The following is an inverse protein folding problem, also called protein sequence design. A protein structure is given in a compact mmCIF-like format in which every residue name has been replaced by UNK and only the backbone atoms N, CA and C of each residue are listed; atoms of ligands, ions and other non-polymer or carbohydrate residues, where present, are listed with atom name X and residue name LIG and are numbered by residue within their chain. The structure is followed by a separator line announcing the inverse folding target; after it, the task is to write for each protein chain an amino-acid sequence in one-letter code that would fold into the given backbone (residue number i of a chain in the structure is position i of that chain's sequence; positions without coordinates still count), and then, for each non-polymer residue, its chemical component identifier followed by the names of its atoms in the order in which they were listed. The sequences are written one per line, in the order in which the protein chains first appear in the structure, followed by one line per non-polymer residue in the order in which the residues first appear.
data_IF_518346385262
#
_entry.id   IF_518346385262
#
_cell.length_a   1.000
_cell.length_b   1.000
_cell.length_c   1.000
_cell.angle_alpha   90.00
_cell.angle_beta   90.00
_cell.angle_gamma   90.00
#
_symmetry.space_group_name_H-M   'P 1'
#
loop_
_entity.id
_entity.type
_entity.pdbx_description
1 polymer ?
#
# COMPACT_ATOMS: atom_id res chain seq x y z
N UNK A 1 2.56 15.02 3.93
CA UNK A 1 1.70 13.74 3.22
C UNK A 1 2.73 12.71 4.24
N UNK A 2 2.32 11.62 4.04
CA UNK A 2 2.74 10.14 4.65
C UNK A 2 2.76 9.21 3.50
N UNK A 3 3.98 8.36 4.00
CA UNK A 3 4.59 7.39 3.19
C UNK A 3 4.89 7.68 1.48
N UNK A 4 4.49 6.74 0.86
CA UNK A 4 4.01 7.06 -1.06
C UNK A 4 4.01 8.70 -1.49
N UNK A 5 3.15 9.48 -0.78
CA UNK A 5 2.35 10.94 -0.65
C UNK A 5 3.72 11.60 -0.12
N UNK A 6 4.55 11.16 0.91
CA UNK A 6 5.20 12.38 1.72
C UNK A 6 5.59 13.33 0.79
N UNK A 7 6.42 13.55 -0.33
CA UNK A 7 7.10 14.35 -1.21
C UNK A 7 5.84 14.15 -2.62
N UNK A 8 5.77 15.90 -2.66
CA UNK A 8 5.06 16.46 -3.94
C UNK A 8 6.09 16.61 -5.03
N UNK A 9 6.12 16.13 -6.05
CA UNK A 9 6.76 15.99 -7.19
C UNK A 9 6.53 17.21 -8.42
N UNK A 10 7.04 18.08 -8.94
CA UNK A 10 6.74 18.99 -10.15
C UNK A 10 8.01 18.34 -11.03
N UNK A 11 7.44 18.49 -12.64
CA UNK A 11 8.26 17.53 -13.35
C UNK A 11 8.13 18.71 -14.63
N UNK A 12 9.57 19.23 -15.63
CA UNK A 12 9.42 19.57 -16.68
C UNK A 12 10.09 18.78 -17.85
N UNK A 13 9.95 19.77 -18.87
CA UNK A 13 10.92 18.70 -19.80
C UNK A 13 12.36 19.46 -20.04
N UNK A 14 12.41 20.61 -19.80
CA UNK A 14 13.77 21.82 -19.99
C UNK A 14 13.87 22.50 -18.92
N UNK A 15 14.85 22.97 -18.23
CA UNK A 15 15.18 23.98 -17.51
C UNK A 15 14.79 25.56 -17.77
N UNK A 16 13.72 25.49 -17.79
CA UNK A 16 13.38 27.04 -18.10
C UNK A 16 11.45 27.13 -18.37
N UNK A 17 11.33 25.65 -18.67
CA UNK A 17 9.86 25.38 -18.94
C UNK A 17 8.96 25.59 -17.77
N UNK A 18 7.49 25.64 -18.27
CA UNK A 18 6.71 25.45 -16.76
C UNK A 18 6.79 24.62 -15.93
N UNK A 19 6.40 24.11 -15.06
CA UNK A 19 6.72 23.43 -14.12
C UNK A 19 5.41 22.41 -13.71
N UNK A 20 4.90 21.35 -13.63
CA UNK A 20 3.74 20.68 -13.92
C UNK A 20 3.93 19.77 -12.61
N UNK A 21 3.16 20.24 -11.59
CA UNK A 21 2.45 18.98 -10.27
C UNK A 21 2.15 18.19 -10.67
N UNK A 22 2.42 16.87 -10.60
CA UNK A 22 2.45 15.72 -10.65
C UNK A 22 1.11 15.14 -9.48
N UNK A 23 0.17 14.43 -9.83
CA UNK A 23 -0.85 14.17 -8.68
C UNK A 23 -0.31 12.95 -7.73
N UNK A 24 -0.73 13.15 -7.01
CA UNK A 24 -0.79 12.23 -5.28
C UNK A 24 -1.11 10.78 -5.94
N UNK A 25 0.25 9.31 -5.62
CA UNK A 25 -0.42 8.38 -6.26
C UNK A 25 -0.76 7.55 -5.56
N UNK A 26 -1.84 6.36 -5.87
CA UNK A 26 -2.82 5.83 -5.55
C UNK A 26 -2.11 4.14 -5.38
N UNK A 27 -2.19 3.26 -4.08
CA UNK A 27 -1.50 2.22 -4.39
C UNK A 27 -2.32 1.13 -5.95
N UNK A 28 -3.10 1.11 -5.66
CA UNK A 28 -3.64 0.10 -6.97
C UNK A 28 -2.78 1.31 -8.69
N UNK A 29 -2.49 2.41 -8.24
CA UNK A 29 -1.66 2.89 -9.60
C UNK A 29 -0.12 1.88 -9.36
N UNK A 30 0.14 1.98 -8.43
CA UNK A 30 1.64 1.32 -7.94
C UNK A 30 1.59 -0.38 -8.33
N UNK A 31 0.52 -0.86 -7.85
CA UNK A 31 0.47 -2.57 -8.34
C UNK A 31 0.03 -2.64 -9.47
N UNK A 32 -0.26 -1.75 -10.16
CA UNK A 32 -0.45 -2.06 -11.80
C UNK A 32 0.51 -1.83 -12.67
N UNK A 33 1.57 -0.55 -12.11
CA UNK A 33 2.90 -0.12 -12.55
C UNK A 33 3.90 -1.43 -13.08
N UNK A 34 3.71 -2.13 -11.59
CA UNK A 34 4.73 -3.44 -11.18
C UNK A 34 4.14 -4.32 -12.44
N UNK A 35 3.50 -4.70 -13.20
CA UNK A 35 2.72 -5.93 -14.13
C UNK A 35 3.17 -5.16 -15.53
N UNK A 36 3.44 -4.15 -15.51
CA UNK A 36 3.94 -3.27 -16.81
C UNK A 36 5.01 -2.90 -17.40
N UNK A 37 5.33 -3.06 -18.77
CA UNK A 37 6.77 -2.27 -19.00
C UNK A 37 6.54 -1.88 -20.03
N UNK A 38 6.65 -0.02 -19.87
CA UNK A 38 6.31 0.84 -20.96
C UNK A 38 7.21 2.18 -20.83
N UNK A 39 7.65 1.97 -21.90
CA UNK A 39 8.57 3.56 -22.28
C UNK A 39 7.69 4.79 -22.11
N UNK A 40 8.50 5.77 -21.68
CA UNK A 40 7.80 7.59 -21.54
C UNK A 40 7.84 7.45 -23.15
N UNK A 41 6.30 8.65 -23.60
CA UNK A 41 6.46 9.58 -24.66
C UNK A 41 6.88 10.82 -24.50
N UNK A 42 7.39 11.27 -23.03
CA UNK A 42 7.03 12.63 -23.17
C UNK A 42 6.22 13.95 -23.11
N UNK A 43 4.86 12.68 -23.12
CA UNK A 43 3.90 13.58 -22.98
C UNK A 43 2.67 13.16 -22.09
N UNK A 44 2.55 14.02 -21.03
CA UNK A 44 1.76 13.62 -19.79
C UNK A 44 0.27 13.26 -19.82
N UNK A 45 -0.24 13.62 -21.06
CA UNK A 45 -1.87 13.12 -21.20
C UNK A 45 -1.27 12.24 -22.26
N UNK A 46 -0.44 11.36 -22.88
CA UNK A 46 -0.53 9.99 -23.33
C UNK A 46 -1.37 8.85 -22.50
N UNK A 47 -1.63 8.33 -23.30
CA UNK A 47 -2.44 6.93 -22.17
C UNK A 47 -1.53 5.97 -22.58
N UNK A 48 -1.52 4.98 -21.20
CA UNK A 48 0.07 3.91 -21.06
C UNK A 48 -1.19 2.75 -21.36
N UNK A 49 -0.42 2.56 -23.01
CA UNK A 49 -0.93 1.22 -23.54
C UNK A 49 0.08 0.21 -22.58
N UNK A 50 -1.07 -0.95 -22.31
CA UNK A 50 -0.43 -2.40 -21.49
C UNK A 50 -1.65 -3.45 -21.14
N UNK A 51 -0.95 -4.93 -21.08
CA UNK A 51 -2.09 -5.86 -19.97
C UNK A 51 -1.58 -6.41 -18.81
N UNK A 52 -2.61 -5.67 -18.14
CA UNK A 52 -3.54 -5.44 -18.28
C UNK A 52 -4.26 -4.44 -18.74
N UNK A 53 -5.52 -4.09 -19.64
CA UNK A 53 -6.09 -3.37 -19.98
C UNK A 53 -6.29 -2.15 -19.13
N UNK A 54 -6.38 -0.51 -19.52
CA UNK A 54 -7.23 0.39 -18.84
C UNK A 54 -5.61 0.63 -17.69
N UNK A 55 -5.13 1.62 -17.83
CA UNK A 55 -4.40 2.16 -16.97
C UNK A 55 -4.98 3.76 -17.23
N UNK A 56 -4.37 4.65 -16.10
CA UNK A 56 -4.40 6.60 -15.92
C UNK A 56 -3.18 6.94 -17.05
N UNK A 57 -3.26 8.41 -16.93
CA UNK A 57 -2.36 8.94 -17.90
C UNK A 57 -0.76 8.57 -17.76
N UNK A 58 -0.08 9.19 -18.84
CA UNK A 58 1.37 8.93 -18.25
C UNK A 58 2.23 9.34 -17.28
N UNK A 59 1.35 10.82 -16.92
CA UNK A 59 1.52 11.59 -15.75
C UNK A 59 1.74 10.56 -14.11
N UNK A 60 0.28 9.61 -14.19
CA UNK A 60 -0.06 8.63 -13.25
C UNK A 60 1.17 7.54 -13.36
N UNK A 61 1.95 7.26 -14.12
CA UNK A 61 2.53 6.02 -14.41
C UNK A 61 4.37 6.48 -14.22
N UNK A 62 4.79 7.88 -14.28
CA UNK A 62 5.95 8.67 -14.10
C UNK A 62 5.89 8.83 -12.33
N UNK A 63 4.71 9.23 -12.06
CA UNK A 63 4.58 9.36 -10.27
C UNK A 63 4.30 7.91 -10.02
N UNK A 64 4.09 6.86 -10.06
CA UNK A 64 4.00 5.90 -9.93
C UNK A 64 6.04 5.13 -9.55
N UNK A 65 6.29 5.26 -10.92
CA UNK A 65 8.00 4.71 -11.15
C UNK A 65 8.41 5.74 -10.08
N UNK A 66 8.37 7.11 -9.69
CA UNK A 66 9.31 7.87 -9.43
C UNK A 66 9.00 7.19 -7.79
N UNK A 67 7.54 6.80 -7.10
CA UNK A 67 7.41 6.22 -6.25
C UNK A 67 8.44 5.15 -5.79
N UNK A 68 8.21 4.30 -6.62
CA UNK A 68 8.82 2.56 -6.89
C UNK A 68 10.26 3.11 -6.43
N UNK A 69 11.06 3.67 -7.92
CA UNK A 69 12.74 3.82 -7.44
C UNK A 69 12.86 4.62 -6.26
N UNK A 70 12.58 5.58 -5.64
CA UNK A 70 12.40 6.46 -4.43
C UNK A 70 12.79 5.23 -3.58
N UNK A 71 11.74 5.07 -3.14
CA UNK A 71 11.88 4.06 -2.11
C UNK A 71 12.78 2.67 -2.10
N UNK A 72 12.95 1.92 -3.40
CA UNK A 72 13.92 1.06 -3.43
C UNK A 72 15.78 1.76 -3.43
N UNK A 73 15.90 3.29 -3.85
CA UNK A 73 17.55 3.71 -4.18
C UNK A 73 17.35 4.84 -3.25
N UNK A 74 16.81 5.04 -2.87
CA UNK A 74 16.77 6.62 -1.66
C UNK A 74 17.62 5.65 -0.49
N UNK A 75 19.00 5.73 -0.56
CA UNK A 75 20.19 5.41 0.57
C UNK A 75 20.88 6.65 1.21
N UNK A 76 21.15 6.38 2.46
CA UNK A 76 22.36 7.24 2.98
C UNK A 76 23.41 6.28 3.65
N UNK A 77 24.41 7.10 4.22
CA UNK A 77 25.60 6.50 5.22
C UNK A 77 25.04 6.16 6.31
N UNK A 78 25.46 4.96 6.83
CA UNK A 78 25.00 4.63 8.31
C UNK A 78 25.13 5.58 9.06
N UNK A 79 24.38 5.57 10.23
CA UNK A 79 24.48 6.66 11.11
C UNK A 79 24.51 8.15 10.63
N UNK A 80 23.72 8.49 9.37
CA UNK A 80 23.72 9.96 9.27
C UNK A 80 22.36 10.34 9.69
N UNK A 81 21.39 9.44 9.43
CA UNK A 81 20.18 9.55 10.07
C UNK A 81 19.79 9.11 11.40
N UNK A 82 19.08 9.20 12.86
CA UNK A 82 18.76 8.40 13.55
C UNK A 82 17.15 8.26 14.15
N UNK A 83 16.65 7.61 14.62
CA UNK A 83 15.04 7.21 14.37
C UNK A 83 15.34 8.29 16.09
N UNK A 84 14.17 8.72 16.15
CA UNK A 84 13.57 9.57 17.51
C UNK A 84 12.64 8.40 17.74
N UNK A 85 12.92 8.05 18.84
CA UNK A 85 11.73 7.36 19.18
C UNK A 85 10.75 7.94 19.78
N UNK A 86 9.52 7.85 19.38
CA UNK A 86 8.30 8.46 19.81
C UNK A 86 7.92 7.69 20.64
N UNK A 87 7.58 7.99 21.86
CA UNK A 87 7.88 7.38 23.07
C UNK A 87 6.62 5.90 22.72
N UNK A 88 6.75 5.48 23.16
CA UNK A 88 5.96 4.08 22.86
C UNK A 88 4.65 4.01 24.00
N UNK A 89 4.04 5.24 23.84
CA UNK A 89 2.04 4.92 24.51
C UNK A 89 2.12 3.45 23.91
N UNK A 90 1.50 2.35 24.34
CA UNK A 90 0.56 0.94 24.25
C UNK A 90 -0.03 1.73 22.73
N UNK A 91 0.31 1.57 21.71
CA UNK A 91 -0.59 1.38 20.28
C UNK A 91 -1.11 0.46 20.06
N UNK A 92 -2.13 0.01 20.24
CA UNK A 92 -3.56 -1.25 19.69
C UNK A 92 -2.99 -0.95 18.55
N UNK A 93 -3.03 -2.04 17.65
CA UNK A 93 -2.67 -2.03 16.47
C UNK A 93 -3.16 -2.13 15.22
N UNK A 94 -4.30 -0.40 15.59
CA UNK A 94 -5.26 -0.10 15.11
C UNK A 94 -4.85 1.15 14.89
N UNK A 95 -4.20 2.09 15.91
CA UNK A 95 -3.84 3.37 15.99
C UNK A 95 -2.61 3.83 14.89
N UNK A 96 -2.79 4.84 14.36
CA UNK A 96 -2.11 5.57 13.58
C UNK A 96 -0.50 6.03 13.62
N UNK A 97 0.27 4.83 14.17
CA UNK A 97 1.27 4.90 14.22
C UNK A 97 2.29 5.49 13.06
N UNK A 98 2.35 6.94 13.76
CA UNK A 98 3.10 8.08 12.86
C UNK A 98 4.49 7.59 12.66
N UNK A 99 5.03 7.79 11.48
CA UNK A 99 5.70 7.26 10.52
C UNK A 99 7.20 7.43 11.40
N UNK A 100 8.27 6.76 12.17
CA UNK A 100 9.41 7.54 12.68
C UNK A 100 9.92 8.27 12.06
N UNK A 101 9.92 9.49 13.23
CA UNK A 101 10.64 10.44 12.54
C UNK A 101 12.10 10.15 12.66
N UNK A 102 12.60 10.63 11.54
CA UNK A 102 14.24 10.36 10.98
C UNK A 102 14.67 11.94 11.25
N UNK A 103 15.70 12.03 12.20
CA UNK A 103 16.44 13.34 11.90
C UNK A 103 18.05 13.03 11.67
N UNK A 104 18.36 13.89 10.88
CA UNK A 104 19.54 14.47 11.06
C UNK A 104 20.86 14.43 11.67
N UNK A 105 21.58 12.99 12.19
CA UNK A 105 22.66 13.17 13.14
C UNK A 105 23.38 14.10 13.09
N UNK A 106 23.51 15.25 14.26
CA UNK A 106 24.51 16.26 14.56
C UNK A 106 25.59 15.93 14.67
N UNK A 107 25.92 14.29 15.12
CA UNK A 107 27.23 14.41 15.56
C UNK A 107 27.55 13.16 14.42
N UNK A 108 27.21 13.09 12.83
CA UNK A 108 27.34 12.25 12.62
C UNK A 108 28.80 12.80 11.73
N UNK A 109 29.59 11.72 11.53
CA UNK A 109 31.41 11.76 11.23
C UNK A 109 32.11 13.28 12.44
N UNK A 110 31.92 13.33 13.42
CA UNK A 110 32.59 14.65 13.63
C UNK A 110 33.06 14.06 14.92
N UNK A 111 33.64 13.16 15.01
CA UNK A 111 35.14 12.52 15.99
C UNK A 111 36.24 12.61 14.94
N UNK A 112 36.67 13.28 15.81
CA UNK A 112 38.27 13.78 15.00
C UNK A 112 39.16 12.68 15.01
N UNK A 113 39.01 11.82 16.05
CA UNK A 113 39.65 10.77 16.32
C UNK A 113 39.41 8.98 15.58
N UNK A 114 38.63 9.01 14.79
CA UNK A 114 38.32 8.20 14.10
C UNK A 114 36.97 8.89 12.83
N UNK A 115 37.70 9.50 11.86
CA UNK A 115 36.63 9.88 11.08
C UNK A 115 36.52 8.81 10.43
N UNK A 116 35.26 8.99 9.11
CA UNK A 116 34.81 7.82 8.10
C UNK A 116 35.31 8.07 7.09
N UNK A 117 35.82 7.55 6.67
CA UNK A 117 36.63 7.48 5.04
C UNK A 117 35.88 7.26 4.21
N UNK A 118 36.46 8.02 3.33
CA UNK A 118 35.57 7.31 1.77
C UNK A 118 35.87 5.64 1.34
N UNK A 119 37.42 5.32 1.69
CA UNK A 119 37.35 4.17 1.68
C UNK A 119 36.66 3.06 2.64
N UNK A 120 36.65 3.80 3.71
CA UNK A 120 35.29 2.65 4.54
C UNK A 120 33.84 3.00 3.88
N UNK A 121 33.59 3.95 3.34
CA UNK A 121 32.12 4.03 2.71
C UNK A 121 32.17 3.20 1.58
N UNK A 122 32.97 3.20 0.43
CA UNK A 122 33.18 2.35 -0.35
C UNK A 122 33.43 1.17 -0.21
N UNK A 123 33.44 0.43 1.03
CA UNK A 123 33.62 -1.14 1.50
C UNK A 123 32.79 -1.65 0.69
N UNK A 124 33.51 -3.04 0.09
CA UNK A 124 32.72 -4.08 -0.71
C UNK A 124 31.35 -4.91 0.09
N UNK A 125 31.54 -4.92 1.26
CA UNK A 125 30.44 -5.41 1.98
C UNK A 125 28.92 -4.88 2.63
N UNK A 126 28.51 -3.65 1.77
CA UNK A 126 27.66 -2.93 1.57
C UNK A 126 26.73 -2.76 3.04
N UNK A 127 27.55 -2.61 3.90
CA UNK A 127 26.90 -2.28 5.01
C UNK A 127 26.87 -0.65 5.89
N UNK A 128 27.61 -0.12 4.82
CA UNK A 128 28.03 1.38 5.57
C UNK A 128 26.81 2.24 4.55
N UNK A 129 25.52 1.90 4.10
CA UNK A 129 24.90 2.44 3.65
C UNK A 129 23.83 1.37 3.58
N UNK A 130 22.67 2.63 4.03
CA UNK A 130 21.40 2.20 4.46
C UNK A 130 20.02 2.76 3.96
N UNK A 131 18.62 2.30 4.03
CA UNK A 131 18.00 2.70 3.08
C UNK A 131 17.41 4.21 4.04
N UNK A 132 16.99 5.26 3.56
CA UNK A 132 16.53 6.46 4.35
C UNK A 132 14.42 6.18 4.27
N UNK A 133 13.98 5.96 3.36
CA UNK A 133 12.58 5.39 3.30
C UNK A 133 12.36 4.68 3.29
N UNK A 134 10.77 4.47 3.13
CA UNK A 134 10.21 2.94 4.18
C UNK A 134 10.17 2.19 2.62
N UNK A 135 9.86 0.97 3.39
CA UNK A 135 9.63 0.20 1.61
C UNK A 135 8.10 -0.13 1.02
N UNK A 136 7.98 -0.08 0.19
CA UNK A 136 6.24 0.31 -0.71
C UNK A 136 5.92 -1.92 -0.47
N UNK A 137 5.34 -1.96 0.42
CA UNK A 137 4.54 -3.04 0.69
C UNK A 137 4.15 -3.53 -1.23
N UNK A 138 4.19 -5.18 -1.16
CA UNK A 138 2.95 -5.47 -2.16
C UNK A 138 1.97 -5.06 -2.16
N UNK A 139 1.23 -4.67 -1.26
CA UNK A 139 -0.33 -3.84 -1.65
C UNK A 139 0.06 -2.48 -2.16
N UNK A 140 0.80 -2.02 -2.27
CA UNK A 140 1.41 -0.47 -3.22
C UNK A 140 1.41 0.67 -1.42
N UNK A 141 1.24 0.42 -0.83
CA UNK A 141 1.29 1.59 0.40
C UNK A 141 2.73 1.23 1.54
N UNK A 142 3.05 1.74 2.03
CA UNK A 142 4.67 2.06 2.74
C UNK A 142 3.95 1.25 4.65
N UNK A 143 2.84 1.29 4.28
CA UNK A 143 1.79 0.23 5.59
C UNK A 143 0.88 -0.26 5.28
N UNK A 144 0.77 -1.18 5.94
CA UNK A 144 0.12 -2.56 5.76
C UNK A 144 -1.28 -1.57 6.32
N UNK A 145 -2.27 -2.10 5.46
CA UNK A 145 -3.94 -1.76 5.69
C UNK A 145 -4.53 -2.50 5.78
N UNK A 146 -5.48 -2.98 6.76
CA UNK A 146 -6.12 -4.46 6.94
C UNK A 146 -7.99 -3.92 6.40
N UNK A 147 -8.29 -4.17 6.01
CA UNK A 147 -9.61 -3.99 5.53
C UNK A 147 -10.68 -4.08 6.52
N UNK A 148 -11.98 -3.12 6.89
CA UNK A 148 -12.02 -2.93 8.06
C UNK A 148 -13.71 -4.70 7.95
N UNK A 149 -13.71 -5.46 8.23
CA UNK A 149 -13.88 -6.62 8.11
C UNK A 149 -14.09 -8.07 8.85
N UNK A 150 -13.38 -7.89 10.07
CA UNK A 150 -12.92 -8.83 11.49
C UNK A 150 -13.35 -8.18 12.56
N UNK A 151 -13.59 -7.11 12.77
CA UNK A 151 -14.42 -6.74 14.31
C UNK A 151 -15.41 -5.87 13.78
N UNK A 152 -16.78 -6.48 14.03
CA UNK A 152 -17.72 -5.95 15.30
C UNK A 152 -18.97 -5.45 14.26
N UNK A 153 -19.69 -6.22 13.40
CA UNK A 153 -20.90 -6.15 13.29
C UNK A 153 -21.27 -7.57 12.97
N UNK A 154 -21.97 -8.42 13.27
CA UNK A 154 -22.67 -9.50 13.60
C UNK A 154 -23.17 -10.06 14.86
N UNK A 155 -24.39 -9.72 15.18
CA UNK A 155 -25.01 -10.37 16.23
C UNK A 155 -24.75 -11.83 16.43
N UNK A 156 -24.98 -12.67 17.53
CA UNK A 156 -24.69 -13.91 18.03
C UNK A 156 -25.88 -14.58 17.29
N UNK A 157 -25.55 -15.13 16.05
CA UNK A 157 -25.67 -16.07 16.17
C UNK A 157 -25.24 -17.51 15.80
N UNK A 158 -24.93 -18.47 16.76
CA UNK A 158 -24.25 -19.31 16.62
C UNK A 158 -24.84 -20.75 15.56
N UNK A 159 -23.85 -20.83 14.63
CA UNK A 159 -23.91 -21.52 13.42
C UNK A 159 -23.96 -21.19 12.04
N UNK A 160 -22.49 -20.65 11.76
CA UNK A 160 -22.01 -20.23 10.57
C UNK A 160 -20.36 -20.29 10.73
N UNK A 161 -19.84 -21.76 11.14
CA UNK A 161 -17.99 -21.83 11.76
C UNK A 161 -17.02 -21.74 10.58
N UNK A 162 -17.57 -21.51 8.80
CA UNK A 162 -16.71 -21.68 8.10
C UNK A 162 -16.37 -20.91 7.16
N UNK A 163 -16.50 -19.85 7.08
CA UNK A 163 -16.41 -18.40 6.36
C UNK A 163 -15.68 -17.23 6.66
N UNK A 164 -15.47 -17.10 7.85
CA UNK A 164 -14.79 -16.07 7.94
C UNK A 164 -12.93 -16.22 7.60
N UNK A 165 -12.96 -15.70 5.94
CA UNK A 165 -11.47 -15.38 5.88
C UNK A 165 -10.67 -14.48 6.67
N UNK A 166 -10.58 -15.20 7.94
CA UNK A 166 -9.31 -14.43 8.87
C UNK A 166 -8.45 -14.54 7.89
N UNK A 167 -7.66 -13.19 7.73
CA UNK A 167 -6.71 -12.85 7.17
C UNK A 167 -5.69 -13.55 8.21
N UNK A 168 -4.92 -14.77 7.77
CA UNK A 168 -3.81 -15.43 8.30
C UNK A 168 -2.91 -14.45 9.14
N UNK A 169 -2.65 -14.49 10.22
CA UNK A 169 -1.56 -13.31 10.75
C UNK A 169 -0.51 -13.32 10.19
N UNK A 170 0.16 -14.76 9.56
CA UNK A 170 0.89 -14.72 8.80
C UNK A 170 1.21 -14.33 7.63
N UNK A 171 0.08 -13.42 6.64
CA UNK A 171 -0.36 -12.56 5.51
C UNK A 171 0.03 -11.45 5.75
N UNK A 172 0.27 -10.84 7.07
CA UNK A 172 0.38 -9.99 7.22
C UNK A 172 1.83 -9.49 7.03
N UNK A 173 2.06 -8.20 5.79
CA UNK A 173 3.21 -7.70 5.15
C UNK A 173 3.76 -6.64 6.01
N UNK A 174 4.62 -7.39 7.02
CA UNK A 174 5.73 -6.15 7.81
C UNK A 174 6.68 -5.25 6.76
N UNK A 175 6.98 -4.00 6.71
CA UNK A 175 7.38 -3.80 5.94
C UNK A 175 9.12 -3.88 6.66
N UNK A 176 10.17 -3.38 6.26
CA UNK A 176 11.61 -3.75 6.51
C UNK A 176 11.92 -2.63 7.63
N UNK A 177 12.38 -2.84 8.63
CA UNK A 177 12.80 -1.81 9.51
C UNK A 177 13.63 -0.74 8.71
N UNK A 178 13.50 0.48 8.97
CA UNK A 178 14.08 1.95 8.17
C UNK A 178 15.33 1.82 8.88
N UNK A 179 16.11 2.58 8.01
CA UNK A 179 17.92 2.19 7.93
C UNK A 179 18.16 1.04 8.07
N UNK A 180 17.88 0.14 7.70
CA UNK A 180 18.58 -1.46 7.20
C UNK A 180 19.45 -1.02 5.83
N UNK A 181 20.66 -1.60 6.44
CA UNK A 181 21.48 -1.96 5.60
C UNK A 181 21.16 -2.47 3.99
N UNK A 182 21.78 -2.10 2.80
CA UNK A 182 22.16 -2.67 1.92
C UNK A 182 22.55 -3.32 1.62
N UNK A 183 23.07 -4.36 2.10
CA UNK A 183 24.10 -5.46 2.57
C UNK A 183 22.62 -6.78 2.65
N UNK A 184 21.73 -6.53 3.25
CA UNK A 184 20.47 -7.30 3.57
C UNK A 184 19.36 -7.34 2.20
N UNK A 185 19.73 -6.69 1.23
CA UNK A 185 18.91 -6.46 0.15
C UNK A 185 18.62 -7.72 -0.53
N UNK A 186 17.84 -9.02 -0.68
CA UNK A 186 17.53 -10.22 -1.49
C UNK A 186 17.10 -9.86 -2.29
N UNK A 187 17.78 -10.35 -3.36
CA UNK A 187 16.63 -10.55 -4.42
C UNK A 187 16.08 -11.70 -4.61
N UNK A 188 14.32 -11.47 -4.62
CA UNK A 188 13.22 -13.19 -4.79
C UNK A 188 13.77 -14.17 -5.75
N UNK A 189 14.11 -13.68 -6.97
CA UNK A 189 14.34 -14.17 -8.29
C UNK A 189 15.55 -14.50 -9.11
N UNK A 190 16.68 -13.85 -8.39
CA UNK A 190 17.59 -13.98 -8.66
C UNK A 190 18.88 -14.04 -7.87
N UNK A 191 20.36 -14.20 -8.23
CA UNK A 191 21.32 -14.55 -7.66
C UNK A 191 22.31 -13.47 -7.51
N UNK A 192 21.36 -12.14 -8.34
CA UNK A 192 22.51 -11.01 -8.89
C UNK A 192 22.47 -10.36 -7.47
N UNK A 193 23.49 -9.34 -7.60
CA UNK A 193 24.00 -8.74 -6.35
C UNK A 193 23.56 -7.21 -6.42
N UNK A 194 22.46 -6.85 -6.05
CA UNK A 194 21.54 -5.58 -6.15
C UNK A 194 22.31 -4.45 -6.56
N UNK A 195 23.42 -4.29 -5.83
CA UNK A 195 24.56 -3.05 -5.37
C UNK A 195 25.72 -2.98 -6.02
N UNK A 196 26.15 -2.26 -6.83
CA UNK A 196 27.77 -2.18 -6.94
C UNK A 196 28.25 -0.68 -6.11
N UNK A 197 29.50 -0.97 -5.77
CA UNK A 197 30.02 0.14 -4.74
C UNK A 197 31.49 0.39 -5.33
N UNK A 198 32.29 1.36 -5.33
CA UNK A 198 33.18 1.84 -5.50
C UNK A 198 33.78 3.61 -5.58
N UNK A 199 34.88 3.34 -5.69
CA UNK A 199 35.36 4.90 -5.63
C UNK A 199 35.54 5.26 -7.08
N UNK A 200 35.26 6.54 -7.22
CA UNK A 200 35.16 7.53 -8.58
C UNK A 200 36.59 7.47 -9.03
N UNK A 201 37.96 7.37 -7.84
CA UNK A 201 39.00 7.78 -8.67
C UNK A 201 40.13 6.55 -7.73
N UNK A 202 40.54 6.20 -8.07
CA UNK A 202 41.75 4.75 -8.09
C UNK A 202 42.62 5.40 -7.38
N UNK A 203 43.45 6.74 -7.81
CA UNK A 203 44.89 7.56 -7.91
C UNK A 203 45.01 8.30 -6.78
N UNK A 204 43.95 9.52 -6.97
CA UNK A 204 44.03 9.87 -5.85
C UNK A 204 42.25 9.79 -4.87
N UNK A 205 43.03 8.78 -3.39
CA UNK A 205 41.67 9.02 -3.04
C UNK A 205 40.63 9.87 -1.84
N UNK A 206 42.33 10.76 -1.61
CA UNK A 206 42.24 12.23 -1.26
C UNK A 206 40.88 13.09 -1.66
N UNK A 207 40.74 12.75 -2.83
CA UNK A 207 39.39 13.88 -3.67
C UNK A 207 38.33 12.69 -4.21
N UNK A 208 38.74 12.10 -4.00
CA UNK A 208 37.37 10.41 -4.48
C UNK A 208 36.38 10.74 -3.78
N UNK A 209 35.39 10.45 -4.30
CA UNK A 209 34.17 9.92 -4.36
C UNK A 209 33.38 8.88 -3.67
N UNK A 210 32.91 8.20 -2.82
CA UNK A 210 32.27 6.90 -2.94
C UNK A 210 30.84 7.16 -3.67
N UNK A 211 30.89 6.04 -5.08
CA UNK A 211 29.39 5.62 -5.53
C UNK A 211 29.24 4.32 -5.40
N UNK A 212 27.64 4.54 -5.15
CA UNK A 212 26.97 3.30 -5.13
C UNK A 212 25.86 3.08 -6.54
N UNK A 213 25.90 2.64 -7.16
CA UNK A 213 24.98 2.08 -7.79
C UNK A 213 23.68 0.97 -7.79
N UNK A 214 22.60 1.19 -7.88
CA UNK A 214 21.78 0.42 -7.91
C UNK A 214 21.75 -0.54 -9.58
N UNK A 215 21.86 -1.87 -9.05
CA UNK A 215 21.65 -3.05 -10.38
C UNK A 215 19.96 -3.16 -10.87
N UNK A 216 19.59 -3.08 -10.05
CA UNK A 216 18.14 -3.30 -9.97
C UNK A 216 17.25 -2.22 -11.01
N UNK A 217 17.50 -0.52 -10.30
CA UNK A 217 17.19 0.24 -11.36
C UNK A 217 18.80 0.98 -11.78
N UNK A 218 18.82 0.14 -12.77
CA UNK A 218 20.17 1.22 -13.94
C UNK A 218 19.74 2.72 -14.33
N UNK A 219 20.32 3.07 -13.42
CA UNK A 219 20.45 4.96 -13.47
C UNK A 219 20.18 5.54 -12.33
N UNK A 220 20.02 4.75 -11.06
CA UNK A 220 20.08 5.06 -9.70
C UNK A 220 21.78 5.36 -8.83
N UNK A 221 22.16 6.28 -9.08
CA UNK A 221 23.36 6.56 -8.20
C UNK A 221 22.84 7.18 -6.87
N UNK A 222 24.38 6.71 -6.33
CA UNK A 222 24.22 7.45 -5.03
C UNK A 222 25.85 7.55 -4.40
N UNK A 223 26.48 9.19 -4.56
CA UNK A 223 27.08 9.61 -4.49
C UNK A 223 27.60 10.38 -3.11
N UNK A 224 28.93 10.08 -2.48
CA UNK A 224 29.21 10.49 -0.67
C UNK A 224 30.37 10.41 -0.81
N UNK A 225 30.64 11.76 0.03
CA UNK A 225 32.12 11.98 0.72
C UNK A 225 31.25 11.74 2.20
N UNK A 226 32.60 11.10 3.09
CA UNK A 226 32.03 11.43 4.54
C UNK A 226 31.62 12.72 4.88
N UNK A 227 30.93 13.71 4.28
CA UNK A 227 30.12 14.87 4.97
C UNK A 227 29.12 15.15 4.46
N UNK A 228 29.11 14.86 2.68
CA UNK A 228 27.67 15.06 2.03
C UNK A 228 27.28 13.97 1.35
N UNK A 229 26.26 14.01 0.53
CA UNK A 229 25.65 12.12 -0.10
C UNK A 229 24.98 13.19 -1.15
N UNK A 230 24.27 12.54 -1.76
CA UNK A 230 23.67 12.98 -2.85
C UNK A 230 22.96 11.55 -3.69
N UNK A 231 21.26 11.33 -3.57
CA UNK A 231 20.85 10.38 -4.37
C UNK A 231 20.35 11.03 -5.59
N UNK A 232 20.33 10.24 -7.02
CA UNK A 232 20.54 10.71 -8.04
C UNK A 232 19.67 9.67 -8.93
N UNK A 233 18.73 9.89 -9.98
CA UNK A 233 18.19 8.89 -10.96
C UNK A 233 18.57 9.46 -12.60
N UNK A 234 19.14 8.73 -13.25
CA UNK A 234 19.20 8.83 -14.46
C UNK A 234 19.11 8.09 -15.79
N UNK A 235 17.94 7.83 -16.00
CA UNK A 235 17.50 6.57 -16.69
C UNK A 235 16.25 6.53 -17.03
N UNK A 236 15.81 5.46 -17.71
CA UNK A 236 14.43 4.81 -18.56
C UNK A 236 13.25 4.90 -17.70
N UNK A 237 13.64 4.41 -15.96
CA UNK A 237 12.72 4.31 -15.62
C UNK A 237 12.22 2.84 -15.64
N UNK A 238 13.49 2.00 -16.17
CA UNK A 238 12.70 0.57 -15.84
C UNK A 238 13.61 -0.40 -15.23
N UNK A 239 13.06 -1.51 -14.54
CA UNK A 239 13.54 -2.29 -13.54
C UNK A 239 14.30 -3.46 -14.17
N UNK A 240 15.52 -3.61 -13.77
CA UNK A 240 16.18 -4.67 -14.28
C UNK A 240 15.69 -6.16 -13.54
N UNK A 241 14.55 -6.49 -14.12
CA UNK A 241 14.08 -8.21 -13.39
C UNK A 241 13.45 -8.74 -15.12
N UNK A 242 13.55 -10.07 -14.87
CA UNK A 242 13.11 -11.11 -15.70
C UNK A 242 11.43 -10.53 -15.66
N UNK A 243 10.99 -9.79 -17.01
CA UNK A 243 9.73 -9.68 -16.99
C UNK A 243 8.55 -10.62 -17.83
N UNK A 244 7.98 -11.10 -17.06
CA UNK A 244 7.07 -12.39 -17.75
C UNK A 244 5.32 -11.42 -18.32
N UNK A 245 4.88 -11.31 -19.29
CA UNK A 245 4.05 -10.79 -19.69
C UNK A 245 2.48 -10.73 -18.34
N UNK A 246 1.79 -10.77 -18.18
CA UNK A 246 0.66 -10.92 -17.49
C UNK A 246 0.19 -11.58 -18.58
N UNK A 247 -0.66 -12.73 -17.70
CA UNK A 247 -1.50 -13.56 -18.68
C UNK A 247 -2.81 -13.23 -18.54
N UNK A 248 -4.00 -13.32 -19.36
CA UNK A 248 -5.41 -13.22 -19.18
C UNK A 248 -6.12 -13.88 -17.70
N UNK A 249 -7.00 -12.98 -17.55
CA UNK A 249 -7.72 -13.62 -16.45
C UNK A 249 -8.46 -14.66 -16.39
N UNK A 250 -8.10 -16.27 -15.96
CA UNK A 250 -9.17 -17.23 -16.21
C UNK A 250 -10.18 -16.95 -16.29
N UNK A 251 -10.93 -17.52 -17.05
CA UNK A 251 -12.44 -17.36 -17.19
C UNK A 251 -13.08 -17.87 -16.41
N UNK A 252 -14.57 -16.91 -15.67
CA UNK A 252 -15.56 -17.88 -14.34
C UNK A 252 -16.14 -18.84 -14.90
N UNK A 253 -15.93 -19.70 -13.59
CA UNK A 253 -16.81 -21.10 -14.07
C UNK A 253 -18.25 -21.10 -13.82
N UNK A 254 -19.10 -21.74 -15.10
CA UNK A 254 -20.49 -21.70 -14.97
C UNK A 254 -20.96 -21.89 -13.87
N UNK A 255 -22.37 -21.80 -13.42
CA UNK A 255 -22.91 -22.21 -12.21
C UNK A 255 -23.13 -23.98 -12.46
N UNK A 256 -22.56 -24.62 -11.11
CA UNK A 256 -22.47 -26.05 -11.27
C UNK A 256 -23.20 -26.54 -10.40
N UNK A 257 -24.84 -25.97 -10.09
CA UNK A 257 -25.55 -27.07 -9.73
C UNK A 257 -26.83 -27.29 -10.72
N UNK A 258 -27.47 -28.37 -10.69
CA UNK A 258 -28.39 -28.28 -11.88
C UNK A 258 -29.34 -27.53 -12.01
N UNK A 259 -29.98 -26.75 -12.96
CA UNK A 259 -31.00 -25.70 -13.17
C UNK A 259 -32.13 -26.56 -12.88
N UNK A 260 -32.82 -27.07 -12.09
CA UNK A 260 -33.71 -27.47 -12.02
C UNK A 260 -35.14 -26.62 -12.26
N UNK A 261 -35.77 -27.09 -13.62
CA UNK A 261 -36.85 -25.79 -14.24
C UNK A 261 -38.15 -26.37 -12.99
N UNK A 262 -38.38 -25.97 -12.19
CA UNK A 262 -39.65 -26.05 -11.81
C UNK A 262 -41.17 -25.70 -12.91
N UNK A 263 -41.94 -26.75 -12.71
CA UNK A 263 -43.57 -26.63 -13.38
C UNK A 263 -44.16 -25.38 -12.64
N UNK A 264 -44.38 -24.47 -13.67
CA UNK A 264 -45.04 -23.39 -13.12
C UNK A 264 -46.46 -24.09 -12.57
N UNK A 265 -47.31 -23.73 -11.24
CA UNK A 265 -47.73 -24.19 -10.75
C UNK A 265 -49.33 -24.16 -10.79
N UNK A 266 -50.38 -24.77 -10.51
CA UNK A 266 -51.85 -24.84 -10.91
C UNK A 266 -52.19 -23.49 -10.51
N UNK A 267 -53.27 -23.34 -11.14
CA UNK A 267 -53.87 -22.12 -10.92
C UNK A 267 -54.49 -22.06 -9.61
N UNK A 268 -55.28 -22.93 -9.36
CA UNK A 268 -55.67 -23.49 -7.83
C UNK A 268 -54.57 -23.00 -6.70
N UNK A 269 -53.53 -23.28 -7.18
CA UNK A 269 -52.42 -23.53 -5.99
C UNK A 269 -51.82 -22.22 -6.21
N UNK A 270 -52.11 -21.45 -6.89
CA UNK A 270 -51.46 -19.96 -7.30
C UNK A 270 -52.85 -19.00 -6.31
N UNK A 271 -54.05 -19.56 -6.34
CA UNK A 271 -55.39 -18.77 -5.73
C UNK A 271 -55.01 -19.27 -3.95
N UNK A 272 -54.85 -20.42 -3.96
CA UNK A 272 -54.65 -21.00 -2.29
C UNK A 272 -53.70 -20.44 -1.25
N UNK A 273 -52.66 -20.03 -2.15
CA UNK A 273 -51.15 -18.95 -2.16
C UNK A 273 -51.53 -17.55 -1.93
N UNK A 274 -52.64 -17.14 -2.93
CA UNK A 274 -52.87 -16.21 -2.76
C UNK A 274 -54.17 -15.48 -1.41
N UNK A 275 -54.91 -16.67 -1.35
CA UNK A 275 -55.76 -16.32 -0.33
C UNK A 275 -54.97 -16.84 1.02
N UNK A 276 -54.04 -17.45 1.16
CA UNK A 276 -53.55 -18.00 2.48
C UNK A 276 -52.22 -16.49 2.92
N UNK A 277 -51.86 -15.80 1.86
CA UNK A 277 -51.47 -14.66 2.35
C UNK A 277 -52.23 -13.94 2.17
N UNK A 278 -53.09 -13.54 1.87
CA UNK A 278 -53.91 -12.94 2.76
C UNK A 278 -54.65 -13.05 3.74
N UNK A 279 -54.76 -14.31 4.25
CA UNK A 279 -55.49 -14.55 5.47
C UNK A 279 -54.08 -14.01 6.25
N UNK A 280 -52.57 -14.21 6.07
CA UNK A 280 -51.46 -14.03 7.05
C UNK A 280 -51.32 -12.97 6.73
N UNK A 281 -51.72 -11.82 6.29
CA UNK A 281 -51.44 -10.73 6.02
C UNK A 281 -52.76 -10.00 6.89
N UNK A 282 -53.55 -10.80 7.20
CA UNK A 282 -54.70 -10.47 8.55
C UNK A 282 -54.74 -11.04 9.49
N UNK A 283 -54.08 -11.98 9.61
CA UNK A 283 -53.79 -12.35 10.75
C UNK A 283 -52.57 -11.05 11.74
N UNK A 284 -51.61 -11.00 10.90
CA UNK A 284 -50.30 -9.78 11.14
C UNK A 284 -51.27 -8.60 11.81
N UNK A 285 -52.25 -8.19 10.63
CA UNK A 285 -53.08 -6.86 10.93
C UNK A 285 -53.97 -6.74 11.73
N UNK A 286 -54.17 -8.00 12.62
CA UNK A 286 -55.41 -8.38 13.59
C UNK A 286 -54.39 -8.21 14.85
N UNK A 287 -53.54 -8.63 14.38
CA UNK A 287 -52.25 -8.81 15.98
C UNK A 287 -51.86 -7.64 16.02
N UNK A 288 -51.38 -6.44 15.08
CA UNK A 288 -50.91 -5.52 15.08
C UNK A 288 -52.33 -4.53 15.85
N UNK A 289 -53.64 -4.81 15.71
CA UNK A 289 -54.80 -4.14 16.15
C UNK A 289 -54.96 -4.88 17.64
N UNK A 290 -54.92 -5.93 18.33
CA UNK A 290 -55.12 -6.49 19.44
C UNK A 290 -54.01 -6.00 20.30
N UNK A 291 -52.69 -5.95 19.97
CA UNK A 291 -51.72 -5.30 20.97
C UNK A 291 -51.68 -3.82 21.03
N UNK A 292 -52.29 -3.05 19.91
CA UNK A 292 -52.53 -1.95 20.26
C UNK A 292 -53.69 -1.22 21.14
N UNK A 293 -54.83 -2.56 21.01
CA UNK A 293 -56.17 -2.40 21.80
C UNK A 293 -55.85 -2.44 23.56
N UNK A 294 -55.32 -3.31 23.65
CA UNK A 294 -53.98 -3.71 25.38
C UNK A 294 -53.20 -2.16 25.81
N UNK A 295 -52.73 -1.76 24.97
CA UNK A 295 -51.65 -0.28 25.41
C UNK A 295 -52.73 0.22 25.64
N UNK A 296 -53.87 0.93 24.78
CA UNK A 296 -55.38 2.27 25.42
C UNK A 296 -55.75 1.50 26.51
N UNK A 297 -56.28 0.20 26.90
CA UNK A 297 -56.67 0.11 28.13
C UNK A 297 -56.18 0.62 29.57
N UNK A 298 -54.65 0.51 29.45
CA UNK A 298 -54.31 0.90 30.49
C UNK A 298 -53.76 2.16 30.88
N UNK A 299 -54.13 3.37 30.01
CA UNK A 299 -53.66 4.53 29.74
C UNK A 299 -55.20 5.40 30.53
N UNK A 300 -56.20 4.73 30.39
CA UNK A 300 -57.79 5.25 30.74
C UNK A 300 -57.85 4.87 32.05
N UNK A 301 -57.49 4.15 32.52
CA UNK A 301 -57.63 3.79 34.27
C UNK A 301 -56.71 4.49 34.86
N UNK A 302 -55.19 5.62 34.70
CA UNK A 302 -54.27 5.94 35.42
C UNK A 302 -54.93 8.13 35.74
N UNK A 303 -56.12 8.25 34.27
CA UNK A 303 -56.60 9.46 34.57
C UNK A 303 -58.04 10.20 35.42
N UNK A 304 -58.69 8.75 35.84
CA UNK A 304 -59.84 8.87 36.56
C UNK A 304 -59.37 9.03 38.03
N UNK A 305 -58.19 8.96 38.90
CA UNK A 305 -58.18 9.41 40.13
C UNK A 305 -57.32 10.12 40.78
N UNK A 306 -57.49 11.47 39.91
CA UNK A 306 -57.25 12.81 40.09
C UNK A 306 -57.82 13.36 39.86
N UNK A 307 -58.99 13.33 40.05
CA UNK A 307 -60.17 14.82 40.39
C UNK A 307 -61.35 13.84 41.45
N UNK A 308 -61.14 13.35 42.40
CA UNK A 308 -61.67 13.86 43.44
C UNK A 308 -61.31 13.56 44.91
#
# INVERSE_FOLDING_TARGET
GIGTNQYTYFVTNSPGLPWIKLPNVKPATINYVRKIRCLFTGCLLSQVTGFPPIFGLEKDYLRAQIARITATTHISPAGYYMLTDVEEEETTLNDERKDPNIIINSEFNNDPTNPITVEQLANSNLEEWVHSLPEILPQGRTRFWRPPSAQTTNSITEEDDDNEEILNENNLQIPAPLLQPISDDKLLHTDQIPWSIGLTMSIMQEYSMCYVRSNIWPGAFTLGNAENYFNLYIGWGQKYEQFNPSHPSVPETEYSQELIEKNDPSVEFEEAQRIAALELTSEEHSSDEEENEEQLTDEEEEEEEEND
#
